data_IF_995000793539
#
_entry.id   IF_995000793539
#
_cell.length_a   1.000
_cell.length_b   1.000
_cell.length_c   1.000
_cell.angle_alpha   90.00
_cell.angle_beta   90.00
_cell.angle_gamma   90.00
#
_symmetry.space_group_name_H-M   'P 1'
#
loop_
_entity.id
_entity.type
_entity.pdbx_description
1 polymer ?
#
# COMPACT_ATOMS: atom_id res chain seq x y z
N UNK A 1 8.47 -0.63 -9.25
CA UNK A 1 7.49 -0.46 -10.37
C UNK A 1 7.37 1.18 -10.49
N UNK A 2 7.01 1.61 -11.34
CA UNK A 2 6.46 3.15 -11.60
C UNK A 2 5.33 3.29 -10.86
N UNK A 3 4.59 4.07 -11.07
CA UNK A 3 3.32 4.36 -10.41
C UNK A 3 2.69 3.77 -11.64
N UNK A 4 2.89 4.23 -13.01
CA UNK A 4 2.14 4.05 -14.73
C UNK A 4 2.29 2.50 -14.58
N UNK A 5 3.60 1.52 -14.19
CA UNK A 5 3.41 -0.03 -13.97
C UNK A 5 2.45 -0.36 -13.04
N UNK A 6 2.27 -0.16 -12.29
CA UNK A 6 1.69 -0.45 -10.79
C UNK A 6 -0.14 -0.02 -11.70
N UNK A 7 -0.66 0.68 -11.81
CA UNK A 7 -1.95 0.94 -12.32
C UNK A 7 -2.49 0.64 -13.66
N UNK A 8 -1.57 -0.16 -14.65
CA UNK A 8 -1.55 -1.02 -15.58
C UNK A 8 -1.42 -1.86 -15.32
N UNK A 9 -1.10 -2.66 -14.23
CA UNK A 9 -1.25 -3.81 -13.46
C UNK A 9 -2.56 -3.84 -12.96
N UNK A 10 -2.64 -2.98 -12.29
CA UNK A 10 -4.30 -3.04 -11.83
C UNK A 10 -5.56 -2.73 -12.78
N UNK A 11 -5.19 -2.00 -13.26
CA UNK A 11 -6.51 -2.25 -14.57
C UNK A 11 -6.45 -3.41 -15.34
N UNK A 12 -5.26 -3.97 -15.76
CA UNK A 12 -5.27 -5.32 -16.40
C UNK A 12 -5.83 -6.19 -15.28
N UNK A 13 -5.79 -6.14 -14.09
CA UNK A 13 -6.48 -7.76 -13.29
C UNK A 13 -7.95 -7.35 -13.30
N UNK A 14 -8.48 -5.89 -13.08
CA UNK A 14 -10.06 -5.53 -13.16
C UNK A 14 -10.40 -5.91 -14.43
N UNK A 15 -9.76 -5.86 -15.64
CA UNK A 15 -10.51 -5.71 -16.74
C UNK A 15 -10.33 -7.26 -17.04
N UNK A 16 -9.56 -8.14 -16.70
CA UNK A 16 -9.31 -9.46 -17.29
C UNK A 16 -10.73 -10.42 -16.08
N UNK A 17 -10.70 -9.82 -14.80
CA UNK A 17 -11.63 -11.30 -14.14
C UNK A 17 -12.89 -10.11 -13.74
N UNK A 18 -14.05 -11.22 -14.46
CA UNK A 18 -15.45 -10.34 -14.06
C UNK A 18 -15.88 -10.55 -12.46
N UNK A 19 -15.35 -10.93 -11.62
CA UNK A 19 -15.19 -10.72 -10.14
C UNK A 19 -14.23 -11.32 -9.69
N UNK A 20 -13.46 -10.63 -9.03
CA UNK A 20 -12.22 -10.35 -8.21
C UNK A 20 -11.81 -9.71 -6.80
N UNK A 21 -11.13 -9.92 -6.20
CA UNK A 21 -10.43 -9.19 -4.94
C UNK A 21 -8.88 -8.77 -5.16
N UNK A 22 -8.59 -7.69 -4.80
CA UNK A 22 -6.96 -7.26 -4.84
C UNK A 22 -6.78 -7.25 -3.61
N UNK A 23 -5.57 -7.42 -2.83
CA UNK A 23 -4.46 -7.09 -1.52
C UNK A 23 -3.32 -6.69 -2.18
N UNK A 24 -3.39 -5.21 -1.92
CA UNK A 24 -2.26 -4.12 -1.33
C UNK A 24 -1.52 -4.21 -0.16
N UNK A 25 -0.76 -4.90 0.00
CA UNK A 25 0.40 -3.84 1.30
C UNK A 25 1.82 -3.32 0.63
N UNK A 26 1.79 -2.34 1.17
CA UNK A 26 2.70 -1.51 0.65
C UNK A 26 3.17 -0.51 1.66
N UNK A 27 4.32 0.05 1.87
CA UNK A 27 4.21 1.57 2.30
C UNK A 27 2.82 2.63 2.74
N UNK A 28 2.69 3.57 3.34
CA UNK A 28 1.98 4.53 3.45
C UNK A 28 2.41 5.84 4.47
N UNK A 29 1.92 6.72 4.18
CA UNK A 29 2.30 8.52 4.70
C UNK A 29 3.53 8.54 4.82
N UNK A 30 4.23 8.26 3.51
CA UNK A 30 5.41 8.36 3.21
C UNK A 30 6.39 9.79 2.89
N UNK A 31 5.07 10.88 3.53
CA UNK A 31 5.59 12.40 3.14
C UNK A 31 6.18 12.86 4.49
N UNK A 32 5.74 11.99 5.47
CA UNK A 32 6.11 12.70 6.77
C UNK A 32 7.61 12.45 7.13
N UNK A 33 8.79 12.43 8.14
CA UNK A 33 9.94 12.92 8.60
C UNK A 33 10.53 10.95 8.64
N UNK A 34 9.77 10.50 8.73
CA UNK A 34 10.07 9.23 8.95
C UNK A 34 9.71 8.09 7.59
N UNK A 35 8.91 8.62 6.75
CA UNK A 35 8.94 8.55 5.24
C UNK A 35 10.38 8.47 4.41
N UNK A 36 10.78 10.20 4.81
CA UNK A 36 12.15 10.50 4.23
C UNK A 36 13.26 9.98 4.69
N UNK A 37 13.47 9.48 5.72
CA UNK A 37 14.24 8.45 6.57
C UNK A 37 14.35 6.82 5.78
N UNK A 38 12.77 6.14 5.25
CA UNK A 38 13.05 4.94 5.27
C UNK A 38 13.57 5.14 3.75
N UNK A 39 12.82 6.33 3.03
CA UNK A 39 13.51 6.08 1.53
C UNK A 39 15.21 6.47 1.58
N UNK A 40 15.54 7.38 2.05
CA UNK A 40 17.37 7.74 2.17
C UNK A 40 17.46 6.19 2.59
N UNK A 41 17.11 5.69 3.88
CA UNK A 41 17.81 4.39 3.75
C UNK A 41 17.72 3.19 3.16
N UNK A 42 16.75 2.77 2.15
CA UNK A 42 16.51 2.10 1.04
C UNK A 42 17.61 2.41 0.31
N UNK A 43 17.63 3.97 -0.35
CA UNK A 43 18.53 4.43 -1.46
C UNK A 43 19.79 4.19 -1.58
N UNK A 44 20.40 4.51 0.42
CA UNK A 44 21.49 3.78 0.57
C UNK A 44 21.88 2.27 -0.03
N UNK A 45 20.99 1.24 0.52
CA UNK A 45 21.21 0.22 -0.13
C UNK A 45 20.59 -0.09 -1.57
N UNK A 46 20.78 0.73 -1.96
CA UNK A 46 21.00 0.69 -3.43
C UNK A 46 19.29 0.00 -4.17
N UNK A 47 17.88 0.45 -3.61
CA UNK A 47 16.61 0.21 -3.37
C UNK A 47 15.90 1.34 -3.44
N UNK A 48 15.81 1.37 -5.17
CA UNK A 48 14.83 2.90 -5.04
C UNK A 48 13.28 2.58 -4.89
N UNK A 49 12.37 3.06 -4.19
CA UNK A 49 11.08 2.93 -4.46
C UNK A 49 10.10 3.74 -5.27
N UNK A 50 10.42 3.59 -6.73
CA UNK A 50 10.25 4.14 -7.58
C UNK A 50 8.29 4.34 -8.12
N UNK A 51 7.78 4.23 -6.71
CA UNK A 51 6.68 4.17 -7.24
C UNK A 51 5.57 4.84 -5.47
N UNK A 52 6.65 5.57 -4.72
CA UNK A 52 6.78 6.35 -3.37
C UNK A 52 5.85 7.03 -3.72
N UNK A 53 5.66 7.89 -4.93
CA UNK A 53 4.10 8.77 -5.09
C UNK A 53 3.45 8.34 -4.93
N UNK A 54 2.89 7.12 -5.39
CA UNK A 54 1.26 6.63 -4.57
C UNK A 54 0.93 6.19 -3.18
N UNK A 55 2.48 6.45 -2.05
CA UNK A 55 1.84 5.70 -0.90
C UNK A 55 2.25 6.93 0.23
N UNK A 56 1.09 7.99 -0.59
CA UNK A 56 1.11 9.44 0.76
C UNK A 56 0.33 9.13 1.72
N UNK A 57 -0.95 8.69 0.95
CA UNK A 57 -1.97 8.24 2.44
C UNK A 57 -2.93 7.13 2.25
N UNK A 58 -3.39 6.28 3.19
CA UNK A 58 -4.87 5.69 2.93
C UNK A 58 -5.86 5.83 1.99
N UNK A 59 -5.80 7.47 1.67
CA UNK A 59 -7.20 7.92 0.58
C UNK A 59 -5.74 7.56 -0.92
N UNK A 60 -4.93 8.21 -1.33
CA UNK A 60 -4.30 8.17 -1.94
C UNK A 60 -4.04 6.52 -2.77
N UNK A 61 -4.13 5.73 -1.97
CA UNK A 61 -3.79 4.11 -1.94
C UNK A 61 -5.43 3.55 -2.58
N UNK A 62 -6.64 4.00 -2.46
CA UNK A 62 -7.19 3.67 -2.21
C UNK A 62 -8.14 4.17 -3.53
N UNK A 63 -7.93 5.63 -4.07
CA UNK A 63 -7.89 6.10 -5.01
C UNK A 63 -7.55 5.27 -6.38
N UNK A 64 -6.18 5.18 -5.74
CA UNK A 64 -5.52 4.48 -6.66
C UNK A 64 -6.22 3.32 -7.59
N UNK A 65 -6.85 2.43 -6.70
CA UNK A 65 -7.50 1.02 -7.48
C UNK A 65 -8.86 1.63 -7.94
N UNK A 66 -9.21 2.57 -7.41
CA UNK A 66 -10.63 2.91 -7.69
C UNK A 66 -10.53 3.48 -9.33
N UNK A 67 -9.54 4.26 -9.40
CA UNK A 67 -9.26 4.77 -10.70
C UNK A 67 -8.80 3.97 -11.84
N UNK A 68 -8.17 2.71 -11.56
CA UNK A 68 -8.19 1.72 -11.96
C UNK A 68 -8.98 0.26 -12.53
N UNK A 69 -10.32 0.85 -12.34
CA UNK A 69 -11.41 -0.19 -12.14
C UNK A 69 -12.04 -1.07 -11.57
N UNK A 70 -11.29 -0.98 -9.86
CA UNK A 70 -11.99 -1.33 -8.89
C UNK A 70 -13.11 -0.71 -8.15
N UNK A 71 -14.24 -1.29 -8.07
CA UNK A 71 -15.76 -1.08 -7.95
C UNK A 71 -15.85 -0.51 -5.99
N UNK A 72 -14.67 -0.89 -5.93
CA UNK A 72 -14.64 -0.54 -3.85
C UNK A 72 -13.37 -0.74 -3.77
N UNK A 73 -12.57 0.10 -2.67
CA UNK A 73 -11.76 0.01 -2.24
C UNK A 73 -11.29 -0.13 -0.65
N UNK A 74 -11.04 -0.76 0.19
CA UNK A 74 -10.92 0.04 1.56
C UNK A 74 -9.21 -0.22 1.82
N UNK A 75 -8.58 0.81 2.84
CA UNK A 75 -7.53 0.49 3.52
C UNK A 75 -7.40 0.86 4.74
N UNK A 76 -6.45 0.22 5.69
CA UNK A 76 -6.23 0.44 6.92
C UNK A 76 -4.54 0.24 7.27
N UNK A 77 -4.27 1.27 8.23
CA UNK A 77 -3.08 0.94 8.46
C UNK A 77 -2.58 -0.34 9.20
N UNK A 78 -0.88 -0.45 9.36
CA UNK A 78 -0.57 -1.99 10.20
C UNK A 78 -1.15 -1.13 11.67
N UNK A 79 -0.97 0.10 12.35
CA UNK A 79 -1.26 0.38 13.64
C UNK A 79 -2.57 -0.35 14.09
N UNK A 80 -3.56 0.30 12.72
CA UNK A 80 -5.10 -0.35 13.16
C UNK A 80 -5.09 -2.20 13.07
N UNK A 81 -4.66 -2.17 12.13
CA UNK A 81 -4.92 -3.85 12.11
C UNK A 81 -4.12 -4.64 13.58
N UNK A 82 -2.86 -4.09 14.01
CA UNK A 82 -1.76 -4.54 14.95
C UNK A 82 -2.95 -4.63 16.22
N UNK A 83 -3.84 -3.29 16.43
CA UNK A 83 -4.76 -3.24 17.48
C UNK A 83 -6.14 -3.79 17.26
N UNK A 84 -6.30 -4.39 16.06
CA UNK A 84 -7.60 -5.58 15.91
C UNK A 84 -7.29 -6.78 15.88
N UNK A 85 -5.84 -7.55 16.28
CA UNK A 85 -5.50 -8.65 16.86
C UNK A 85 -6.22 -8.72 18.34
N UNK A 86 -6.53 -10.34 17.86
CA UNK A 86 -7.00 -10.99 19.48
C UNK A 86 -5.63 -10.89 20.51
N UNK A 87 -6.07 -10.60 21.95
CA UNK A 87 -5.06 -10.09 23.09
C UNK A 87 -4.59 -11.45 23.45
N UNK A 88 -4.87 -12.70 23.32
CA UNK A 88 -4.31 -13.44 23.03
C UNK A 88 -2.88 -14.10 22.40
N UNK A 89 -2.67 -13.47 20.86
CA UNK A 89 -1.87 -13.69 19.88
C UNK A 89 -0.89 -12.33 20.59
N UNK A 90 -1.66 -10.89 20.58
CA UNK A 90 -0.71 -9.62 21.12
C UNK A 90 0.52 -10.22 22.34
N UNK A 91 -0.40 -11.08 23.72
CA UNK A 91 0.46 -11.24 24.28
C UNK A 91 1.29 -12.57 24.52
N UNK A 92 1.33 -12.68 22.83
CA UNK A 92 2.11 -14.27 22.91
C UNK A 92 3.56 -13.62 21.85
N UNK A 93 3.27 -12.28 21.85
CA UNK A 93 4.58 -11.78 20.69
C UNK A 93 5.35 -10.66 21.63
N UNK A 94 4.67 -10.39 23.18
CA UNK A 94 5.41 -9.42 23.61
C UNK A 94 5.42 -9.94 25.25
#
# INVERSE_FOLDING_TARGET
MTPQQSASLLKWAASTFQTAMFINYEQVNMADRFGQIMIENLQRRQCNLAGVEVCWSLESQKERLLLNGWETANAIDMMKVYSSLPQADVKRYW
#
